data_IF_496563061253
#
_entry.id   IF_496563061253
#
_cell.length_a   1.000
_cell.length_b   1.000
_cell.length_c   1.000
_cell.angle_alpha   90.00
_cell.angle_beta   90.00
_cell.angle_gamma   90.00
#
_symmetry.space_group_name_H-M   'P 1'
#
loop_
_entity.id
_entity.type
_entity.pdbx_description
1 polymer ?
#
# COMPACT_ATOMS: atom_id res chain seq x y z
N UNK A 1 16.70 -22.41 -2.00
CA UNK A 1 17.96 -23.36 -1.77
C UNK A 1 17.60 -24.43 -0.68
N UNK A 2 17.96 -25.74 -1.49
CA UNK A 2 17.83 -26.85 -1.08
C UNK A 2 18.93 -27.06 0.10
N UNK A 3 18.96 -26.58 1.18
CA UNK A 3 19.91 -27.26 2.10
C UNK A 3 20.23 -28.26 2.80
N UNK A 4 21.49 -28.90 1.81
CA UNK A 4 21.69 -30.53 2.43
C UNK A 4 21.96 -30.58 3.75
N UNK A 5 21.48 -31.12 4.48
CA UNK A 5 21.18 -31.22 6.01
C UNK A 5 22.43 -32.12 6.37
N UNK A 6 22.54 -33.36 5.75
CA UNK A 6 23.37 -33.92 5.66
C UNK A 6 24.78 -33.98 5.80
N UNK A 7 25.42 -33.11 4.72
CA UNK A 7 26.74 -32.60 5.26
C UNK A 7 27.08 -31.05 6.23
N UNK A 8 26.30 -30.78 6.41
CA UNK A 8 25.90 -29.74 7.65
C UNK A 8 26.07 -30.56 8.95
N UNK A 9 25.25 -31.81 9.25
CA UNK A 9 25.73 -33.15 10.51
C UNK A 9 27.44 -33.45 10.30
N UNK A 10 27.52 -33.83 9.17
CA UNK A 10 29.02 -34.52 8.71
C UNK A 10 30.03 -33.49 9.38
N UNK A 11 30.37 -32.41 8.48
CA UNK A 11 30.78 -31.19 8.96
C UNK A 11 30.91 -31.18 10.42
N UNK A 12 29.95 -30.94 11.16
CA UNK A 12 29.52 -30.98 12.34
C UNK A 12 30.29 -31.76 13.62
N UNK A 13 29.71 -33.10 13.19
CA UNK A 13 30.40 -34.30 13.68
C UNK A 13 31.85 -34.20 13.85
N UNK A 14 32.64 -33.98 12.55
CA UNK A 14 34.21 -33.94 11.84
C UNK A 14 34.58 -32.88 13.29
N UNK A 15 34.29 -31.41 13.27
CA UNK A 15 34.61 -30.71 14.16
C UNK A 15 34.86 -31.08 15.36
N UNK A 16 33.35 -31.91 15.99
CA UNK A 16 33.52 -32.24 17.50
C UNK A 16 34.28 -33.23 18.05
N UNK A 17 34.60 -34.23 17.12
CA UNK A 17 35.82 -34.93 17.57
C UNK A 17 37.05 -34.44 17.26
N UNK A 18 37.28 -33.53 16.36
CA UNK A 18 38.78 -32.41 16.20
C UNK A 18 39.30 -31.68 17.21
N UNK A 19 38.20 -31.31 17.89
CA UNK A 19 38.03 -30.64 18.92
C UNK A 19 38.10 -31.06 20.28
N UNK A 20 37.40 -32.14 20.58
CA UNK A 20 37.56 -33.07 21.56
C UNK A 20 38.68 -34.18 21.41
N UNK A 21 39.21 -34.70 21.05
CA UNK A 21 41.10 -35.12 20.53
C UNK A 21 42.05 -33.80 20.60
N UNK A 22 41.44 -33.00 20.32
CA UNK A 22 42.63 -31.53 20.78
C UNK A 22 42.48 -31.37 21.94
N UNK A 23 41.38 -31.60 22.80
CA UNK A 23 41.25 -31.02 23.79
C UNK A 23 42.19 -32.35 25.07
N UNK A 24 42.43 -33.45 24.69
CA UNK A 24 43.33 -34.50 25.01
C UNK A 24 44.48 -34.30 24.58
N UNK A 25 44.50 -34.04 23.74
CA UNK A 25 46.12 -33.78 23.14
C UNK A 25 46.21 -33.07 22.32
N UNK A 26 46.88 -31.75 22.67
CA UNK A 26 47.22 -30.58 21.19
C UNK A 26 48.16 -30.92 20.17
N UNK A 27 48.86 -31.97 20.64
CA UNK A 27 49.32 -32.02 19.45
C UNK A 27 49.42 -33.16 18.53
N UNK A 28 47.81 -33.64 18.40
CA UNK A 28 47.02 -34.17 17.45
C UNK A 28 45.91 -33.14 16.69
N UNK A 29 46.15 -32.45 16.93
CA UNK A 29 44.93 -31.41 16.19
C UNK A 29 45.67 -31.24 14.24
N UNK A 30 44.39 -31.46 13.73
CA UNK A 30 44.66 -31.70 12.21
C UNK A 30 43.52 -29.93 11.93
N UNK A 31 44.24 -29.34 11.74
CA UNK A 31 44.05 -27.70 11.40
C UNK A 31 43.06 -27.81 10.08
N UNK A 32 43.92 -28.85 9.22
CA UNK A 32 43.22 -28.55 7.92
C UNK A 32 41.65 -28.96 8.00
N UNK A 33 41.88 -30.14 8.79
CA UNK A 33 40.47 -30.85 8.50
C UNK A 33 39.16 -29.80 9.71
N UNK A 34 39.85 -29.20 10.62
CA UNK A 34 39.01 -28.12 11.28
C UNK A 34 38.70 -27.19 10.36
N UNK A 35 39.99 -26.42 10.15
CA UNK A 35 39.32 -25.14 9.21
C UNK A 35 38.24 -25.31 7.71
N UNK A 36 38.37 -26.55 6.84
CA UNK A 36 38.00 -26.56 5.87
C UNK A 36 36.60 -26.82 6.51
N UNK A 37 36.00 -27.68 7.36
CA UNK A 37 35.08 -27.91 7.62
C UNK A 37 34.17 -26.98 8.52
N UNK A 38 34.84 -26.09 9.81
CA UNK A 38 34.46 -24.80 9.79
C UNK A 38 33.58 -23.53 8.08
N UNK A 39 34.29 -23.86 7.39
CA UNK A 39 34.18 -22.85 6.00
C UNK A 39 32.87 -23.86 5.65
N UNK A 40 32.99 -24.90 5.38
CA UNK A 40 31.93 -25.53 5.18
C UNK A 40 30.56 -24.82 6.02
N UNK A 41 30.43 -25.27 7.39
CA UNK A 41 29.43 -24.40 7.94
C UNK A 41 29.12 -23.14 7.93
N UNK A 42 30.24 -22.44 7.63
CA UNK A 42 30.16 -21.23 7.83
C UNK A 42 29.06 -20.31 5.98
N UNK A 43 29.47 -21.07 5.40
CA UNK A 43 28.75 -21.38 3.86
C UNK A 43 27.32 -21.34 4.08
N UNK A 44 26.55 -22.26 5.12
CA UNK A 44 24.93 -22.38 5.26
C UNK A 44 24.78 -21.08 5.92
N UNK A 45 25.75 -20.31 6.64
CA UNK A 45 25.37 -19.46 7.93
C UNK A 45 25.46 -17.81 7.20
N UNK A 46 26.36 -17.70 6.11
CA UNK A 46 26.91 -16.52 5.18
C UNK A 46 25.97 -15.95 5.46
N UNK A 47 24.30 -16.39 5.00
CA UNK A 47 23.52 -15.01 4.41
C UNK A 47 22.09 -16.01 5.57
N UNK A 48 22.28 -16.65 6.49
CA UNK A 48 21.36 -16.67 7.57
C UNK A 48 21.55 -16.32 8.85
N UNK A 49 22.69 -15.70 9.14
CA UNK A 49 22.66 -15.00 10.48
C UNK A 49 23.89 -14.63 10.67
N UNK A 50 24.09 -13.07 10.78
CA UNK A 50 25.32 -12.28 11.40
C UNK A 50 26.04 -12.51 12.27
N UNK A 51 25.37 -13.52 13.43
CA UNK A 51 26.39 -12.99 14.26
C UNK A 51 27.43 -14.67 14.64
N UNK A 52 26.53 -15.72 13.96
CA UNK A 52 27.27 -16.92 13.51
C UNK A 52 28.05 -17.34 12.60
N UNK A 53 28.12 -16.56 11.17
CA UNK A 53 29.15 -16.06 10.41
C UNK A 53 30.20 -15.17 11.04
N UNK A 54 29.89 -13.97 11.81
CA UNK A 54 31.05 -13.43 12.10
C UNK A 54 32.11 -14.01 13.26
N UNK A 55 31.12 -14.68 14.29
CA UNK A 55 32.07 -15.94 15.37
C UNK A 55 33.04 -16.74 13.94
N UNK A 56 32.01 -17.65 13.14
CA UNK A 56 33.32 -18.36 12.31
C UNK A 56 34.22 -18.12 12.01
N UNK A 57 34.33 -17.17 10.94
CA UNK A 57 34.78 -15.90 10.47
C UNK A 57 36.27 -15.96 11.63
N UNK A 58 35.82 -15.03 12.52
CA UNK A 58 36.71 -14.81 13.70
C UNK A 58 37.58 -16.36 13.89
N UNK A 59 36.72 -17.94 14.11
CA UNK A 59 37.62 -18.66 14.19
C UNK A 59 38.52 -19.20 13.60
N UNK A 60 37.92 -19.42 12.21
CA UNK A 60 38.67 -19.43 11.18
C UNK A 60 39.93 -18.52 11.12
N UNK A 61 40.15 -17.61 11.02
CA UNK A 61 41.14 -16.54 11.23
C UNK A 61 42.32 -17.04 12.89
N UNK A 62 41.44 -17.26 13.48
CA UNK A 62 42.34 -17.61 14.45
C UNK A 62 43.05 -19.19 14.56
N UNK A 63 42.70 -19.79 13.79
CA UNK A 63 43.25 -21.26 13.36
C UNK A 63 44.36 -21.06 12.36
N UNK A 64 44.43 -20.31 11.40
CA UNK A 64 45.13 -19.84 10.43
C UNK A 64 46.22 -19.03 11.04
N UNK A 65 45.74 -18.42 12.26
CA UNK A 65 47.21 -17.74 12.76
C UNK A 65 47.61 -18.72 14.35
N UNK A 66 47.81 -20.10 14.02
CA UNK A 66 47.42 -21.44 15.17
C UNK A 66 49.27 -21.22 15.76
N UNK A 67 49.77 -21.40 14.62
CA UNK A 67 51.29 -21.45 15.02
C UNK A 67 52.04 -20.18 16.55
N UNK A 68 51.52 -18.80 16.30
CA UNK A 68 51.77 -18.29 16.64
C UNK A 68 51.06 -18.07 18.01
N UNK A 69 50.24 -18.45 18.64
CA UNK A 69 49.48 -18.49 19.51
C UNK A 69 50.37 -19.48 20.76
N UNK A 70 50.08 -18.45 21.80
CA UNK A 70 50.54 -19.33 23.22
C UNK A 70 49.34 -20.74 23.85
N UNK A 71 50.50 -21.32 24.08
CA UNK A 71 49.71 -23.06 24.40
C UNK A 71 48.25 -22.81 25.35
N UNK A 72 48.18 -21.87 26.03
CA UNK A 72 46.88 -21.33 26.93
C UNK A 72 46.18 -20.75 25.80
N UNK A 73 46.46 -19.85 25.31
CA UNK A 73 45.30 -19.93 24.08
C UNK A 73 44.99 -20.59 23.00
N UNK A 74 45.81 -21.40 22.86
CA UNK A 74 45.50 -22.70 22.26
C UNK A 74 44.23 -23.46 22.66
N UNK A 75 44.52 -23.59 24.09
CA UNK A 75 43.52 -24.27 24.80
C UNK A 75 42.29 -23.77 25.33
N UNK A 76 42.04 -22.57 25.33
CA UNK A 76 41.09 -21.49 25.53
C UNK A 76 39.97 -21.03 23.94
N UNK A 77 40.95 -21.54 22.88
CA UNK A 77 40.05 -21.46 21.71
C UNK A 77 39.49 -22.42 21.51
N UNK A 78 40.30 -23.73 21.51
CA UNK A 78 39.55 -25.24 21.66
C UNK A 78 38.10 -25.30 22.90
N UNK A 79 38.37 -24.61 23.79
CA UNK A 79 37.07 -25.05 24.86
C UNK A 79 36.40 -24.14 24.84
N UNK A 80 36.76 -22.96 24.15
CA UNK A 80 35.60 -22.11 23.59
C UNK A 80 34.66 -22.17 22.42
N UNK A 81 35.70 -22.80 21.30
CA UNK A 81 34.57 -23.67 20.42
C UNK A 81 34.26 -24.72 20.44
N UNK A 82 34.35 -25.95 21.32
CA UNK A 82 33.59 -26.59 21.93
C UNK A 82 32.26 -26.59 22.39
N UNK A 83 32.67 -25.29 23.24
CA UNK A 83 31.40 -24.74 24.25
C UNK A 83 30.12 -24.08 23.43
N UNK A 84 31.13 -23.50 22.03
CA UNK A 84 29.53 -22.44 20.86
C UNK A 84 28.89 -23.97 20.10
N UNK A 85 29.81 -25.04 19.65
CA UNK A 85 29.35 -25.70 18.70
C UNK A 85 28.34 -26.16 19.23
N UNK A 86 28.59 -27.18 20.70
CA UNK A 86 27.29 -27.49 21.22
C UNK A 86 25.94 -26.73 21.55
N UNK A 87 26.56 -25.42 21.61
CA UNK A 87 25.22 -24.23 22.10
C UNK A 87 24.47 -24.05 20.79
N UNK A 88 25.56 -23.89 19.53
CA UNK A 88 24.96 -22.72 18.98
C UNK A 88 24.64 -23.49 17.41
N UNK A 89 25.48 -24.52 17.28
CA UNK A 89 26.05 -24.87 15.96
C UNK A 89 25.13 -25.99 15.51
N UNK A 90 24.64 -26.80 16.91
CA UNK A 90 23.90 -28.04 17.15
C UNK A 90 22.96 -28.07 15.93
N UNK A 91 23.01 -29.60 14.83
CA UNK A 91 21.84 -29.66 13.77
C UNK A 91 20.55 -29.13 13.65
N UNK A 92 20.58 -29.92 14.62
CA UNK A 92 18.56 -29.42 15.44
C UNK A 92 18.43 -27.85 15.44
N UNK A 93 19.09 -27.20 16.06
CA UNK A 93 19.13 -25.49 15.64
C UNK A 93 18.91 -25.14 14.37
N UNK A 94 19.69 -26.23 13.95
CA UNK A 94 19.69 -25.19 12.47
C UNK A 94 18.36 -25.52 11.44
N UNK A 95 18.04 -26.42 11.96
CA UNK A 95 16.37 -27.33 11.62
C UNK A 95 15.48 -26.39 11.86
N UNK A 96 15.75 -26.13 12.86
CA UNK A 96 14.56 -25.63 13.87
C UNK A 96 14.78 -23.66 13.76
N UNK A 97 15.89 -23.42 13.28
CA UNK A 97 15.85 -22.00 13.03
C UNK A 97 15.36 -21.32 11.56
N UNK A 98 15.69 -22.83 10.35
CA UNK A 98 15.06 -22.98 8.94
C UNK A 98 13.75 -23.20 8.64
N UNK A 99 13.06 -24.10 9.30
CA UNK A 99 11.56 -23.50 9.87
C UNK A 99 10.96 -22.82 10.06
N UNK A 100 11.77 -22.30 11.53
CA UNK A 100 10.92 -20.64 11.57
C UNK A 100 11.11 -19.40 10.20
N UNK A 101 12.75 -19.36 9.71
CA UNK A 101 12.43 -18.75 8.67
C UNK A 101 12.01 -18.83 7.24
N UNK A 102 11.25 -19.89 7.21
CA UNK A 102 10.22 -20.51 6.37
C UNK A 102 9.17 -20.38 6.54
N UNK A 103 8.37 -20.37 8.00
CA UNK A 103 7.54 -19.93 8.21
C UNK A 103 7.51 -18.42 8.06
N UNK A 104 8.42 -17.62 8.37
CA UNK A 104 8.25 -16.35 8.22
C UNK A 104 8.47 -15.85 6.56
N UNK A 105 8.62 -17.14 5.69
CA UNK A 105 8.73 -16.19 4.47
C UNK A 105 7.69 -16.42 3.76
N UNK A 106 6.67 -17.70 4.54
CA UNK A 106 5.48 -18.34 3.87
C UNK A 106 4.71 -16.96 4.66
N UNK A 107 4.16 -16.19 5.79
CA UNK A 107 3.56 -15.45 6.31
C UNK A 107 3.69 -14.09 5.07
N UNK A 108 5.04 -13.55 4.86
CA UNK A 108 5.88 -12.66 4.00
C UNK A 108 5.16 -12.76 2.93
N UNK A 109 5.04 -14.15 1.98
CA UNK A 109 4.60 -14.47 0.49
C UNK A 109 2.82 -13.92 0.66
N UNK A 110 2.28 -14.85 1.55
CA UNK A 110 1.02 -14.47 2.19
C UNK A 110 0.17 -12.91 1.80
N UNK A 111 1.52 -12.35 2.56
CA UNK A 111 0.98 -10.51 2.76
C UNK A 111 1.08 -9.56 1.66
N UNK A 112 2.03 -10.06 0.73
CA UNK A 112 2.69 -9.44 -0.61
C UNK A 112 1.46 -10.47 -1.64
N UNK A 113 1.26 -11.12 -1.43
CA UNK A 113 -0.04 -11.63 -2.31
C UNK A 113 -1.16 -11.52 -1.06
N UNK A 114 -1.57 -9.95 -1.48
CA UNK A 114 -2.96 -9.24 -1.38
C UNK A 114 -4.29 -10.26 -2.09
N UNK A 115 -4.11 -11.67 -2.10
CA UNK A 115 -5.03 -13.12 -2.85
C UNK A 115 -6.58 -12.63 -3.19
N UNK A 116 -6.69 -11.92 -4.37
CA UNK A 116 -7.97 -11.73 -3.91
C UNK A 116 -9.57 -12.31 -3.30
N UNK A 117 -10.37 -11.93 -2.58
CA UNK A 117 -10.91 -12.59 -1.89
C UNK A 117 -11.90 -13.96 -2.93
N UNK A 118 -11.83 -14.98 -2.76
CA UNK A 118 -12.21 -16.19 -4.06
C UNK A 118 -13.86 -15.11 -4.38
N UNK A 119 -13.86 -14.65 -5.51
CA UNK A 119 -15.05 -14.10 -6.07
C UNK A 119 -15.71 -15.17 -6.66
N UNK A 120 -17.00 -15.66 -5.33
CA UNK A 120 -18.12 -16.64 -5.87
C UNK A 120 -18.58 -15.79 -7.29
N UNK A 121 -18.40 -16.56 -8.54
CA UNK A 121 -19.15 -16.67 -9.35
C UNK A 121 -20.46 -17.32 -9.46
N UNK A 122 -21.23 -16.60 -8.11
CA UNK A 122 -22.74 -17.31 -8.60
C UNK A 122 -23.49 -16.97 -9.17
N UNK A 123 -23.93 -17.32 -10.36
CA UNK A 123 -24.89 -16.94 -11.15
C UNK A 123 -26.23 -15.80 -10.74
N UNK A 124 -26.07 -16.22 -9.35
CA UNK A 124 -27.43 -15.41 -8.99
C UNK A 124 -27.41 -13.84 -9.33
N UNK A 125 -28.98 -13.54 -9.86
CA UNK A 125 -29.18 -11.84 -10.42
C UNK A 125 -29.15 -11.18 -8.94
N UNK A 126 -27.44 -10.32 -8.86
CA UNK A 126 -27.43 -9.56 -7.74
C UNK A 126 -28.62 -8.72 -7.82
N UNK A 127 -29.06 -8.81 -6.27
CA UNK A 127 -30.10 -7.44 -6.35
C UNK A 127 -29.24 -6.53 -5.97
N UNK A 128 -29.27 -5.37 -7.09
CA UNK A 128 -29.06 -3.84 -7.04
C UNK A 128 -29.02 -3.30 -5.57
N UNK A 129 -30.78 -3.67 -4.80
CA UNK A 129 -31.08 -3.23 -4.14
C UNK A 129 -29.98 -3.35 -2.84
N UNK A 130 -29.08 -3.85 -2.28
CA UNK A 130 -27.89 -4.70 -1.55
C UNK A 130 -27.30 -3.13 -1.69
N UNK A 131 -27.28 -2.42 -2.67
CA UNK A 131 -26.13 -1.37 -2.30
C UNK A 131 -26.83 -0.09 -1.95
N UNK A 132 -27.77 -0.38 -1.44
CA UNK A 132 -28.90 0.89 -0.65
C UNK A 132 -29.05 0.40 0.46
N UNK A 133 -28.15 -0.97 1.08
CA UNK A 133 -28.35 -1.43 2.60
C UNK A 133 -27.48 -0.59 3.63
N UNK A 134 -28.15 -0.27 4.48
CA UNK A 134 -27.73 0.59 5.40
C UNK A 134 -25.85 0.14 6.00
N UNK A 135 -25.08 0.65 6.20
CA UNK A 135 -23.63 -0.10 6.90
C UNK A 135 -24.14 -0.79 8.02
N UNK A 136 -24.86 -0.38 8.87
CA UNK A 136 -25.39 -1.35 9.86
C UNK A 136 -25.64 -2.67 9.59
N UNK A 137 -26.54 -3.25 8.77
CA UNK A 137 -26.49 -4.54 8.22
C UNK A 137 -24.81 -5.64 8.29
N UNK A 138 -24.09 -5.16 7.50
CA UNK A 138 -22.68 -5.46 7.81
C UNK A 138 -22.40 -5.89 8.75
N UNK A 139 -22.66 -7.31 9.53
CA UNK A 139 -22.32 -7.86 10.44
C UNK A 139 -20.66 -8.59 11.18
N UNK A 140 -20.13 -8.58 10.13
CA UNK A 140 -18.69 -8.60 10.41
C UNK A 140 -18.22 -7.37 10.27
N UNK A 141 -18.66 -6.06 9.96
CA UNK A 141 -17.75 -4.73 10.26
C UNK A 141 -17.89 -3.97 11.70
N UNK A 142 -16.84 -4.32 12.46
CA UNK A 142 -16.56 -3.71 13.78
C UNK A 142 -17.33 -2.27 14.23
N UNK A 143 -18.25 -2.16 15.26
CA UNK A 143 -18.87 -0.78 15.17
C UNK A 143 -18.04 0.43 15.70
N UNK A 144 -16.52 0.32 15.45
CA UNK A 144 -15.65 1.67 15.43
C UNK A 144 -15.80 1.73 14.48
N UNK A 145 -15.69 1.00 13.59
CA UNK A 145 -15.52 1.46 12.14
C UNK A 145 -16.65 2.03 11.40
N UNK A 146 -18.24 1.33 11.63
CA UNK A 146 -18.87 1.81 11.23
C UNK A 146 -19.80 3.45 11.92
N UNK A 147 -19.04 3.63 13.09
CA UNK A 147 -19.10 5.27 13.85
C UNK A 147 -18.27 5.75 12.87
N UNK A 148 -16.98 5.50 12.14
CA UNK A 148 -16.38 6.58 11.32
C UNK A 148 -16.64 6.88 10.02
N UNK A 149 -17.81 5.49 9.46
CA UNK A 149 -18.69 6.07 7.90
C UNK A 149 -19.70 7.18 8.44
N UNK A 150 -20.50 6.62 9.47
CA UNK A 150 -21.53 7.94 9.99
C UNK A 150 -21.01 9.30 10.30
N UNK A 151 -19.67 9.42 10.37
CA UNK A 151 -19.21 10.79 11.02
C UNK A 151 -18.61 11.65 9.64
N UNK A 152 -18.55 10.56 8.68
CA UNK A 152 -17.95 10.94 7.44
C UNK A 152 -19.66 11.06 6.21
N UNK A 153 -20.92 11.08 6.76
CA UNK A 153 -22.31 11.15 6.67
C UNK A 153 -22.28 10.16 5.48
N UNK A 154 -21.86 8.65 5.52
CA UNK A 154 -21.59 7.67 4.64
C UNK A 154 -22.77 6.05 5.21
N UNK A 155 -24.24 6.39 4.78
CA UNK A 155 -24.87 5.40 5.20
C UNK A 155 -25.12 3.81 4.67
N UNK A 156 -25.19 3.84 3.07
CA UNK A 156 -25.15 2.90 2.53
C UNK A 156 -24.12 2.17 2.40
N UNK A 157 -23.97 0.57 2.02
CA UNK A 157 -23.17 0.17 1.00
C UNK A 157 -22.78 1.26 -0.62
N UNK A 158 -23.03 1.78 -0.96
CA UNK A 158 -22.92 2.61 -2.07
C UNK A 158 -22.64 3.87 -1.85
N UNK A 159 -22.71 3.89 -0.87
CA UNK A 159 -22.16 5.51 0.04
C UNK A 159 -20.58 5.17 0.34
N UNK A 160 -20.14 3.81 0.67
CA UNK A 160 -18.78 3.72 1.04
C UNK A 160 -18.42 3.33 -0.72
N UNK A 161 -18.66 2.59 -1.47
CA UNK A 161 -17.80 1.93 -2.57
C UNK A 161 -17.65 3.02 -3.30
N UNK A 162 -18.56 4.31 -3.44
CA UNK A 162 -18.77 5.43 -4.21
C UNK A 162 -17.99 6.42 -3.64
N UNK A 163 -17.23 6.50 -2.37
CA UNK A 163 -16.32 7.57 -1.65
C UNK A 163 -15.47 7.15 -1.99
N UNK A 164 -14.61 7.82 -3.48
CA UNK A 164 -13.56 7.49 -4.17
C UNK A 164 -12.29 8.27 -3.76
N UNK A 165 -11.25 7.85 -3.30
CA UNK A 165 -10.05 8.34 -2.74
C UNK A 165 -9.64 9.42 -3.82
N UNK A 166 -9.26 11.00 -3.09
CA UNK A 166 -8.95 11.99 -4.00
C UNK A 166 -7.72 12.02 -4.62
N UNK A 167 -6.89 11.27 -3.69
CA UNK A 167 -4.92 10.63 -4.43
C UNK A 167 -4.63 9.54 -3.39
N UNK A 168 -4.05 9.17 -4.35
CA UNK A 168 -2.65 8.16 -3.30
C UNK A 168 -1.50 8.95 -2.99
N UNK A 169 -0.99 7.54 -1.61
CA UNK A 169 0.47 8.18 -1.47
C UNK A 169 1.07 6.92 -1.37
N UNK A 170 2.33 6.74 -2.39
CA UNK A 170 3.17 5.64 -1.66
C UNK A 170 4.10 5.62 -0.25
N UNK A 171 3.64 4.60 0.31
CA UNK A 171 4.19 4.18 1.42
C UNK A 171 4.65 3.12 1.28
N UNK A 172 5.13 2.24 -0.06
CA UNK A 172 5.93 1.37 0.45
C UNK A 172 7.24 1.55 0.13
N UNK A 173 7.69 2.63 -0.92
CA UNK A 173 9.04 2.78 -1.34
C UNK A 173 10.05 3.63 -0.16
N UNK A 174 10.74 2.77 0.94
CA UNK A 174 11.96 3.32 1.17
C UNK A 174 12.82 4.07 0.91
N UNK A 175 13.17 5.07 1.34
CA UNK A 175 15.01 5.68 1.02
C UNK A 175 16.10 5.36 1.87
N UNK A 176 17.23 5.01 1.32
CA UNK A 176 18.19 5.15 2.42
C UNK A 176 18.38 6.81 2.43
N UNK A 177 18.74 7.08 3.69
CA UNK A 177 18.88 8.08 4.56
C UNK A 177 20.31 9.30 3.76
N UNK A 178 20.85 8.87 3.12
CA UNK A 178 22.31 9.47 2.66
C UNK A 178 21.60 9.96 1.02
N UNK A 179 20.51 9.52 0.37
CA UNK A 179 20.30 10.11 -0.89
C UNK A 179 18.56 10.90 -0.83
N UNK A 180 18.07 11.50 0.77
CA UNK A 180 17.62 12.30 0.95
C UNK A 180 17.68 13.80 0.75
N UNK A 181 17.14 14.74 0.25
CA UNK A 181 16.97 15.89 -0.01
C UNK A 181 15.85 16.57 0.69
N UNK A 182 16.26 17.64 0.70
CA UNK A 182 15.42 18.75 1.83
C UNK A 182 14.06 18.99 0.89
N UNK A 183 13.32 18.87 1.88
CA UNK A 183 12.03 19.17 1.13
C UNK A 183 10.73 17.95 0.96
N UNK A 184 11.18 16.74 0.21
CA UNK A 184 10.89 16.01 -0.19
C UNK A 184 10.09 14.80 1.31
N UNK A 185 8.68 14.51 0.85
CA UNK A 185 7.87 13.35 2.03
C UNK A 185 8.61 12.26 1.75
N UNK A 186 9.59 11.26 2.49
CA UNK A 186 10.00 10.23 2.59
C UNK A 186 9.61 9.20 3.27
N UNK A 187 9.94 7.82 3.22
CA UNK A 187 9.96 7.28 4.33
C UNK A 187 11.48 6.26 4.32
N UNK A 188 11.47 6.59 6.00
CA UNK A 188 13.34 5.79 6.07
C UNK A 188 12.68 4.71 7.13
N UNK A 189 13.80 3.36 6.98
CA UNK A 189 13.91 2.68 7.68
C UNK A 189 15.34 2.43 8.40
N UNK A 190 15.12 2.40 9.68
CA UNK A 190 16.37 2.38 10.43
C UNK A 190 16.13 1.44 11.78
N UNK A 191 17.43 1.85 12.43
CA UNK A 191 17.24 1.10 13.68
C UNK A 191 17.49 2.55 14.88
N UNK A 192 16.64 2.88 16.02
CA UNK A 192 16.72 3.73 16.92
C UNK A 192 17.97 3.48 17.80
N UNK A 193 19.41 4.67 17.55
CA UNK A 193 20.35 4.47 18.40
C UNK A 193 20.35 5.07 19.37
N UNK A 194 19.76 6.13 19.52
CA UNK A 194 19.60 7.27 20.98
C UNK A 194 18.21 7.57 20.90
N UNK A 195 17.98 8.20 22.16
CA UNK A 195 16.71 8.80 22.39
C UNK A 195 17.19 10.18 23.61
N UNK A 196 16.42 11.41 22.92
CA UNK A 196 16.72 12.29 24.29
C UNK A 196 15.76 13.06 24.52
N UNK A 197 15.57 13.83 25.25
CA UNK A 197 14.28 14.51 25.48
C UNK A 197 15.60 15.75 26.67
N UNK A 198 14.90 17.39 25.83
CA UNK A 198 14.77 18.61 26.70
C UNK A 198 14.13 19.17 26.90
N UNK A 199 13.55 20.00 27.71
CA UNK A 199 13.26 21.42 28.16
C UNK A 199 13.34 22.56 27.41
N UNK A 200 12.36 22.97 26.48
CA UNK A 200 13.30 24.77 25.93
C UNK A 200 12.73 26.07 27.09
N UNK A 201 12.94 26.91 27.31
CA UNK A 201 12.90 27.73 27.51
C UNK A 201 11.32 28.49 27.62
N UNK A 202 10.59 28.65 26.51
CA UNK A 202 9.12 28.34 26.01
C UNK A 202 8.10 27.10 26.95
N UNK A 203 8.33 26.18 27.96
CA UNK A 203 7.83 25.39 28.45
C UNK A 203 7.21 24.05 27.37
N UNK A 204 8.16 24.10 26.06
CA UNK A 204 7.87 22.88 25.57
C UNK A 204 8.93 22.07 25.61
N UNK A 205 8.61 20.43 25.55
CA UNK A 205 9.42 18.98 25.62
C UNK A 205 9.48 19.49 24.52
N UNK A 206 10.87 18.60 23.76
CA UNK A 206 11.58 18.17 22.76
C UNK A 206 12.06 16.95 23.04
N UNK A 207 11.34 16.12 22.23
CA UNK A 207 11.97 14.58 22.20
C UNK A 207 12.47 14.29 20.38
N UNK A 208 13.83 13.93 21.10
CA UNK A 208 14.53 13.77 19.52
C UNK A 208 14.95 12.00 19.85
N UNK A 209 15.00 11.31 18.98
CA UNK A 209 15.02 9.83 18.70
C UNK A 209 16.08 10.46 17.43
N UNK A 210 17.60 9.13 16.90
CA UNK A 210 17.96 9.00 16.19
C UNK A 210 17.87 7.81 15.13
N UNK A 211 17.75 7.63 14.25
CA UNK A 211 17.43 6.64 13.20
C UNK A 211 18.56 6.60 12.62
N UNK A 212 19.13 5.57 12.27
CA UNK A 212 20.20 5.06 12.06
C UNK A 212 20.14 4.43 10.68
N UNK A 213 20.47 4.23 9.59
CA UNK A 213 20.62 2.73 8.32
C UNK A 213 22.11 2.36 8.22
N UNK A 214 21.98 1.74 7.23
CA UNK A 214 23.41 1.38 6.53
C UNK A 214 24.52 2.38 6.41
N UNK A 215 23.30 3.67 5.50
CA UNK A 215 23.85 4.60 5.12
C UNK A 215 24.21 6.16 5.36
N UNK A 216 23.31 6.34 6.99
CA UNK A 216 23.47 7.75 7.16
C UNK A 216 22.32 7.81 8.88
N UNK A 217 22.26 8.64 8.80
CA UNK A 217 21.87 9.23 10.84
C UNK A 217 20.28 9.96 10.33
N UNK A 218 19.32 9.98 10.80
CA UNK A 218 18.22 11.18 11.08
C UNK A 218 17.56 11.02 11.82
N UNK A 219 16.99 12.99 12.48
CA UNK A 219 16.96 12.73 13.40
C UNK A 219 15.20 12.82 13.49
N UNK A 220 14.55 12.12 14.25
CA UNK A 220 13.17 11.79 14.38
C UNK A 220 12.83 13.21 16.10
N UNK A 221 12.25 14.67 15.55
CA UNK A 221 11.93 15.48 16.48
C UNK A 221 10.39 15.70 16.91
N UNK A 222 9.82 15.35 17.94
CA UNK A 222 8.66 15.94 18.61
C UNK A 222 8.75 16.86 19.36
N UNK A 223 7.51 17.86 19.25
CA UNK A 223 7.73 19.31 20.11
C UNK A 223 6.04 19.02 20.83
N UNK A 224 6.37 18.84 22.18
CA UNK A 224 5.18 18.88 22.86
C UNK A 224 5.11 20.12 24.06
N UNK A 225 3.89 20.31 23.79
CA UNK A 225 3.43 21.48 25.08
C UNK A 225 3.08 20.87 26.41
N UNK A 226 3.39 21.56 27.75
CA UNK A 226 3.51 20.57 28.61
C UNK A 226 2.10 19.48 29.28
N UNK A 227 1.36 20.02 28.89
CA UNK A 227 -0.36 19.51 29.08
C UNK A 227 -0.36 18.16 27.93
N UNK A 228 0.45 17.78 26.83
CA UNK A 228 0.61 16.48 25.99
C UNK A 228 1.41 15.27 26.50
N UNK A 229 1.39 15.69 28.24
CA UNK A 229 1.88 14.64 28.43
C UNK A 229 1.84 13.02 27.99
N UNK A 230 0.94 12.61 28.21
CA UNK A 230 0.51 11.49 26.82
C UNK A 230 1.04 11.29 25.89
N UNK A 231 0.94 12.21 25.05
CA UNK A 231 1.63 11.86 23.96
C UNK A 231 3.14 11.33 23.97
N UNK A 232 3.84 12.78 24.62
CA UNK A 232 5.02 12.26 25.15
C UNK A 232 5.29 11.24 25.57
N UNK A 233 4.88 10.88 26.49
CA UNK A 233 5.14 9.55 27.72
C UNK A 233 5.16 8.27 25.97
N UNK A 234 3.79 8.08 25.40
CA UNK A 234 4.16 7.27 24.55
C UNK A 234 5.04 7.07 23.51
N UNK A 235 5.54 7.97 23.40
CA UNK A 235 6.20 8.18 21.81
C UNK A 235 8.04 8.17 22.58
N UNK A 236 8.22 8.39 23.81
CA UNK A 236 9.27 8.11 24.69
C UNK A 236 9.30 6.15 24.87
N UNK A 237 7.92 5.86 25.29
CA UNK A 237 7.76 4.36 25.48
C UNK A 237 8.71 3.82 24.22
N UNK A 238 7.60 3.97 22.72
CA UNK A 238 7.62 3.55 21.78
C UNK A 238 9.21 3.46 21.34
N UNK A 239 10.01 4.93 21.21
CA UNK A 239 11.60 4.76 20.90
C UNK A 239 12.56 3.93 21.81
N UNK A 240 12.17 4.31 23.14
CA UNK A 240 13.02 3.09 24.07
C UNK A 240 12.89 1.89 23.72
N UNK A 241 11.51 1.76 23.11
CA UNK A 241 11.32 0.15 23.35
C UNK A 241 11.73 -0.08 21.85
N UNK A 242 11.90 0.22 20.82
CA UNK A 242 12.39 0.11 19.61
C UNK A 242 14.05 -0.09 19.80
N UNK A 243 14.20 1.16 20.58
CA UNK A 243 16.11 1.05 21.08
C UNK A 243 16.85 -0.53 21.58
N UNK A 244 16.07 -0.79 22.68
CA UNK A 244 16.38 -1.62 23.31
C UNK A 244 16.18 -3.01 23.52
N UNK A 245 15.20 -3.64 22.14
CA UNK A 245 14.82 -4.21 21.54
C UNK A 245 15.58 -4.57 20.21
N UNK A 246 16.39 -3.16 19.42
CA UNK A 246 16.50 -3.04 17.99
C UNK A 246 15.62 -3.79 17.36
N UNK A 247 14.41 -3.38 17.45
CA UNK A 247 13.75 -3.24 15.99
C UNK A 247 13.59 -2.20 15.51
N UNK A 248 14.00 -2.33 13.96
CA UNK A 248 13.81 -1.09 13.17
C UNK A 248 12.19 -0.55 12.85
N UNK A 249 12.69 0.86 12.64
CA UNK A 249 10.98 1.34 12.52
C UNK A 249 11.56 2.46 11.21
N UNK A 250 10.56 2.21 10.86
CA UNK A 250 9.77 3.19 9.82
C UNK A 250 9.13 4.52 10.24
N UNK A 251 10.04 5.65 9.64
CA UNK A 251 9.81 7.10 10.08
C UNK A 251 9.17 7.64 8.63
N UNK A 252 7.73 8.14 8.43
CA UNK A 252 8.02 8.78 7.13
C UNK A 252 7.62 10.59 7.56
N UNK A 253 8.18 11.28 6.86
CA UNK A 253 7.54 12.74 7.43
C UNK A 253 8.45 13.56 5.96
N UNK A 254 8.16 15.07 6.16
CA UNK A 254 9.05 16.09 5.22
C UNK A 254 10.86 15.84 5.78
N UNK A 255 11.70 15.93 4.81
CA UNK A 255 12.89 16.05 5.44
C UNK A 255 13.11 17.60 5.56
N UNK A 256 13.73 17.81 6.47
CA UNK A 256 13.78 18.70 7.14
C UNK A 256 15.25 19.05 7.60
N UNK A 257 16.13 20.15 7.86
CA UNK A 257 17.08 20.47 8.75
C UNK A 257 16.69 21.00 10.02
N UNK A 258 17.73 20.28 11.25
CA UNK A 258 17.64 20.91 12.61
C UNK A 258 18.99 20.59 13.43
N UNK A 259 19.66 22.07 13.01
CA UNK A 259 20.58 22.17 13.60
C UNK A 259 21.70 21.55 12.41
N UNK A 260 22.61 21.30 12.25
CA UNK A 260 23.84 20.46 11.51
C UNK A 260 23.19 19.05 10.94
N UNK A 261 21.98 18.87 11.04
CA UNK A 261 21.95 17.54 10.85
C UNK A 261 20.21 17.45 10.07
N UNK A 262 20.05 16.38 9.09
CA UNK A 262 18.42 16.15 8.82
C UNK A 262 17.67 15.55 9.71
N UNK A 263 16.86 16.14 9.33
CA UNK A 263 15.66 16.05 10.80
C UNK A 263 14.48 15.60 10.02
N UNK A 264 13.20 14.95 10.57
CA UNK A 264 11.78 14.58 10.31
C UNK A 264 11.08 15.50 11.57
N UNK A 265 10.45 16.26 11.17
CA UNK A 265 9.19 17.02 12.19
C UNK A 265 8.02 16.07 12.46
N UNK A 266 7.67 15.88 13.62
CA UNK A 266 6.19 14.73 14.05
C UNK A 266 5.93 13.74 13.00
N UNK A 267 7.39 13.06 12.65
CA UNK A 267 6.77 12.05 11.41
C UNK A 267 5.81 11.00 11.88
N UNK A 268 5.05 10.55 11.25
CA UNK A 268 4.56 9.32 11.22
C UNK A 268 5.53 7.58 11.69
N UNK A 269 5.63 7.62 12.55
CA UNK A 269 6.42 6.23 12.97
C UNK A 269 5.81 4.57 13.41
N UNK A 270 6.20 3.72 12.71
CA UNK A 270 5.83 2.51 13.10
C UNK A 270 6.60 1.46 13.53
N UNK A 271 7.10 0.76 13.54
CA UNK A 271 7.88 -0.47 14.29
C UNK A 271 7.51 -1.41 12.80
N UNK A 272 8.86 -1.46 12.14
CA UNK A 272 8.98 -2.35 11.02
C UNK A 272 8.46 -3.72 11.94
N UNK A 273 7.38 -4.11 12.22
CA UNK A 273 6.63 -5.45 12.09
C UNK A 273 6.38 -6.05 10.75
N UNK A 274 6.28 -8.02 10.79
CA UNK A 274 5.42 -8.32 9.62
C UNK A 274 4.47 -8.95 10.29
N UNK A 275 3.40 -8.69 9.89
CA UNK A 275 2.61 -8.03 8.91
C UNK A 275 3.16 -6.21 8.51
N UNK A 276 3.38 -5.41 7.91
CA UNK A 276 3.30 -4.04 8.23
C UNK A 276 1.65 -3.19 7.84
N UNK A 277 1.25 -3.43 8.83
CA UNK A 277 -0.19 -3.06 9.10
C UNK A 277 -0.58 -1.04 8.50
N UNK A 278 0.62 -0.49 8.00
CA UNK A 278 0.35 0.81 7.73
C UNK A 278 1.41 1.50 6.45
N UNK A 279 2.52 0.59 6.21
CA UNK A 279 3.97 0.73 5.73
C UNK A 279 3.82 -0.41 4.92
N UNK A 280 4.77 -0.60 3.48
CA UNK A 280 4.52 -1.91 2.28
C UNK A 280 3.88 -1.38 1.35
N UNK A 281 2.71 -0.32 1.47
CA UNK A 281 1.36 -0.40 0.46
C UNK A 281 1.28 1.09 -0.17
N UNK A 282 0.81 1.20 -1.44
CA UNK A 282 0.18 2.36 -1.51
C UNK A 282 -1.37 2.53 -0.97
N UNK A 283 -1.29 3.86 0.09
CA UNK A 283 -2.69 4.34 0.21
C UNK A 283 -3.41 4.80 -0.18
N UNK A 284 -4.52 4.85 -0.42
CA UNK A 284 -5.73 5.99 -0.78
C UNK A 284 -5.88 7.10 0.48
N UNK A 285 -5.87 8.52 0.22
CA UNK A 285 -6.18 9.27 0.88
C UNK A 285 -7.89 9.78 0.36
N UNK A 286 -8.84 9.93 1.58
CA UNK A 286 -10.33 10.02 1.04
C UNK A 286 -10.20 11.69 1.73
N UNK A 287 -11.10 12.34 1.21
CA UNK A 287 -11.77 13.56 1.72
C UNK A 287 -11.75 13.63 3.37
N UNK A 288 -11.32 14.29 4.02
CA UNK A 288 -10.85 13.95 5.38
C UNK A 288 -12.24 14.77 6.25
N UNK A 289 -12.60 14.31 7.07
CA UNK A 289 -13.07 14.80 8.37
C UNK A 289 -12.31 15.00 9.54
N UNK A 290 -11.52 16.12 10.18
CA UNK A 290 -10.89 16.63 10.73
C UNK A 290 -10.80 15.25 12.17
N UNK A 291 -11.81 14.73 12.83
CA UNK A 291 -11.73 14.05 13.67
C UNK A 291 -11.53 12.59 13.61
N UNK A 292 -11.55 11.95 12.19
CA UNK A 292 -10.93 10.95 11.99
C UNK A 292 -9.39 10.50 11.90
N UNK A 293 -8.83 9.42 12.77
CA UNK A 293 -7.16 9.29 12.26
C UNK A 293 -7.52 8.30 11.28
N UNK A 294 -6.42 9.29 9.88
CA UNK A 294 -6.18 8.57 8.84
C UNK A 294 -5.58 7.11 8.98
N UNK A 295 -5.14 6.72 9.58
CA UNK A 295 -4.83 4.79 10.00
C UNK A 295 -6.26 4.23 10.28
N UNK A 296 -6.90 4.91 10.63
CA UNK A 296 -8.40 4.24 11.37
C UNK A 296 -9.17 4.61 9.95
N UNK A 297 -9.26 5.39 8.83
CA UNK A 297 -9.81 5.60 7.89
C UNK A 297 -9.74 4.79 7.30
N UNK A 298 -8.65 4.49 6.99
CA UNK A 298 -7.59 3.46 5.79
C UNK A 298 -8.85 2.13 5.84
N UNK A 299 -8.07 1.74 7.53
CA UNK A 299 -8.35 0.41 8.01
C UNK A 299 -10.13 -0.23 7.80
N UNK A 300 -10.81 1.08 8.17
CA UNK A 300 -12.32 1.07 7.97
C UNK A 300 -12.47 0.56 6.49
N UNK A 301 -12.28 1.38 5.55
CA UNK A 301 -12.11 1.11 3.81
C UNK A 301 -12.27 -0.44 3.92
N UNK A 302 -10.58 -0.73 4.07
CA UNK A 302 -10.00 -1.82 3.40
C UNK A 302 -10.75 -2.99 4.04
N UNK A 303 -11.55 -3.16 5.17
CA UNK A 303 -12.16 -3.90 5.73
C UNK A 303 -13.67 -4.03 5.04
N UNK A 304 -14.02 -2.88 5.15
CA UNK A 304 -15.71 -2.78 4.45
C UNK A 304 -15.39 -2.77 3.12
N UNK A 305 -14.91 -2.78 2.44
CA UNK A 305 -14.36 -3.11 0.53
C UNK A 305 -14.30 -4.68 0.40
N UNK A 306 -13.04 -5.19 1.64
CA UNK A 306 -12.98 -6.23 1.26
C UNK A 306 -14.14 -7.44 1.18
N UNK A 307 -15.39 -6.89 2.73
CA UNK A 307 -16.45 -7.35 3.10
C UNK A 307 -17.54 -7.66 1.99
N UNK A 308 -17.45 -6.47 1.10
CA UNK A 308 -18.42 -6.36 0.25
C UNK A 308 -17.97 -6.59 -1.25
N UNK A 309 -16.97 -6.01 -1.92
CA UNK A 309 -16.66 -6.91 -3.12
C UNK A 309 -16.88 -8.14 -3.61
N UNK A 310 -16.66 -9.69 -3.04
CA UNK A 310 -16.85 -10.74 -3.37
C UNK A 310 -18.15 -10.89 -3.63
N UNK A 311 -19.09 -9.90 -3.34
CA UNK A 311 -20.35 -10.42 -3.52
C UNK A 311 -21.08 -9.61 -4.52
N UNK A 312 -20.13 -8.74 -5.32
CA UNK A 312 -20.76 -7.76 -6.71
C UNK A 312 -20.56 -8.49 -7.51
N UNK A 313 -21.77 -8.45 -8.29
CA UNK A 313 -21.70 -9.04 -9.87
C UNK A 313 -21.30 -7.84 -10.84
N UNK A 314 -20.85 -8.92 -11.65
CA UNK A 314 -20.40 -8.21 -13.33
C UNK A 314 -22.20 -8.38 -13.75
N UNK A 315 -21.73 -6.76 -14.07
CA UNK A 315 -22.99 -6.30 -15.24
C UNK A 315 -22.51 -6.14 -16.27
N UNK A 316 -21.41 -5.73 -17.10
CA UNK A 316 -21.09 -5.68 -17.92
C UNK A 316 -20.58 -6.82 -18.84
N UNK A 317 -21.36 -6.66 -20.27
CA UNK A 317 -21.34 -8.08 -20.86
C UNK A 317 -19.96 -8.66 -21.40
N UNK A 318 -19.31 -10.04 -21.61
CA UNK A 318 -17.87 -10.52 -21.07
C UNK A 318 -17.64 -9.85 -22.89
N UNK A 319 -18.07 -9.53 -23.71
CA UNK A 319 -17.57 -9.29 -25.41
C UNK A 319 -17.23 -8.01 -24.95
N UNK A 320 -17.71 -6.97 -23.87
CA UNK A 320 -17.10 -5.95 -23.55
C UNK A 320 -15.99 -5.65 -22.72
N UNK A 321 -15.76 -6.39 -21.47
CA UNK A 321 -14.74 -6.40 -21.56
C UNK A 321 -13.32 -7.09 -21.87
N UNK A 322 -13.79 -8.40 -22.08
CA UNK A 322 -12.59 -9.05 -23.53
C UNK A 322 -12.14 -7.86 -24.55
N UNK A 323 -13.01 -6.81 -25.37
CA UNK A 323 -12.48 -5.96 -26.27
C UNK A 323 -11.66 -4.62 -25.60
N UNK A 324 -11.72 -4.15 -24.17
CA UNK A 324 -10.92 -3.36 -23.72
C UNK A 324 -10.27 -4.00 -22.93
N UNK A 325 -9.98 -5.47 -22.28
CA UNK A 325 -9.04 -5.71 -21.51
C UNK A 325 -10.03 -5.47 -20.17
N UNK A 326 -10.97 -5.32 -20.07
CA UNK A 326 -11.04 -4.37 -18.61
C UNK A 326 -11.39 -5.53 -17.18
N UNK A 327 -10.75 -5.46 -15.98
CA UNK A 327 -10.96 -5.82 -14.78
C UNK A 327 -12.34 -5.84 -14.59
N UNK A 328 -12.60 -7.02 -13.93
CA UNK A 328 -14.30 -6.92 -13.54
C UNK A 328 -14.48 -5.55 -12.72
N UNK A 329 -15.67 -5.43 -12.29
CA UNK A 329 -16.81 -4.81 -11.39
C UNK A 329 -16.01 -4.71 -10.23
N UNK A 330 -16.00 -6.01 -9.49
CA UNK A 330 -15.60 -5.82 -7.88
C UNK A 330 -14.08 -5.23 -8.16
N UNK A 331 -13.55 -5.86 -8.83
CA UNK A 331 -11.87 -5.88 -8.81
C UNK A 331 -10.98 -4.68 -8.93
N UNK A 332 -12.50 -4.04 -9.79
CA UNK A 332 -12.23 -2.52 -9.82
C UNK A 332 -12.31 -1.02 -8.93
N UNK A 333 -14.08 -1.72 -8.55
CA UNK A 333 -13.85 -0.93 -6.76
C UNK A 333 -12.88 -1.82 -5.97
N UNK A 334 -12.44 -2.74 -5.51
CA UNK A 334 -11.25 -3.18 -4.70
C UNK A 334 -10.03 -2.70 -4.73
N UNK A 335 -9.50 -2.48 -5.89
CA UNK A 335 -8.07 -2.07 -5.88
C UNK A 335 -8.27 -0.48 -5.84
N UNK A 336 -9.36 0.46 -6.35
CA UNK A 336 -9.63 1.59 -6.12
C UNK A 336 -9.13 1.99 -4.26
N UNK A 337 -10.13 1.30 -3.99
CA UNK A 337 -9.61 1.47 -2.47
C UNK A 337 -8.45 0.75 -1.93
N UNK A 338 -7.90 -0.15 -1.84
CA UNK A 338 -6.86 -0.91 -1.94
C UNK A 338 -5.81 -1.45 -2.68
N UNK A 339 -4.95 -0.15 -2.97
CA UNK A 339 -3.75 -0.31 -4.11
C UNK A 339 -3.37 -1.54 -4.08
N UNK A 340 -3.28 -2.24 -5.40
CA UNK A 340 -2.52 -3.41 -5.95
C UNK A 340 -1.02 -2.75 -5.66
N UNK A 341 0.15 -3.40 -4.80
CA UNK A 341 1.39 -2.89 -4.89
C UNK A 341 2.44 -3.37 -6.12
N UNK A 342 1.74 -4.25 -7.04
CA UNK A 342 2.26 -4.68 -8.28
C UNK A 342 2.16 -4.12 -9.48
N UNK A 343 1.34 -2.72 -9.25
CA UNK A 343 0.83 -2.07 -10.40
C UNK A 343 1.88 -0.81 -10.18
N UNK A 344 2.72 0.22 -10.91
CA UNK A 344 2.93 1.12 -10.88
C UNK A 344 2.09 2.35 -10.12
N UNK A 345 3.18 3.35 -9.01
CA UNK A 345 2.63 4.28 -8.44
C UNK A 345 1.83 5.77 -9.41
N UNK A 346 2.82 5.66 -9.99
CA UNK A 346 2.24 7.00 -11.34
C UNK A 346 0.94 6.85 -11.68
N UNK A 347 0.69 5.54 -11.94
CA UNK A 347 -0.76 5.22 -13.12
C UNK A 347 -1.63 5.28 -11.92
N UNK A 348 -1.36 5.00 -10.44
CA UNK A 348 -2.18 5.26 -9.44
C UNK A 348 -2.63 7.13 -9.01
N UNK A 349 -1.35 7.63 -8.64
CA UNK A 349 -1.12 9.19 -8.75
C UNK A 349 -2.30 9.51 -9.77
N UNK A 350 -1.81 9.40 -11.01
CA UNK A 350 -2.76 10.16 -12.18
C UNK A 350 -4.22 9.29 -12.44
N UNK A 351 -4.66 8.43 -11.65
CA UNK A 351 -6.02 7.35 -11.77
C UNK A 351 -5.90 7.20 -13.24
N UNK A 352 -5.33 6.63 -13.59
CA UNK A 352 -4.70 5.86 -15.14
C UNK A 352 -4.78 4.33 -14.93
N UNK A 353 -4.70 3.58 -14.08
CA UNK A 353 -5.06 2.08 -13.65
C UNK A 353 -5.97 1.73 -14.81
N UNK A 354 -5.99 0.36 -14.91
CA UNK A 354 -7.01 -0.58 -15.55
C UNK A 354 -8.76 -0.10 -14.60
N UNK A 355 -8.36 -0.46 -13.20
CA UNK A 355 -9.10 -0.11 -12.40
C UNK A 355 -10.11 1.47 -12.86
N UNK A 356 -9.53 2.10 -12.69
CA UNK A 356 -9.97 3.63 -13.02
C UNK A 356 -10.62 3.50 -14.19
N UNK A 357 -9.95 3.29 -15.03
CA UNK A 357 -10.20 3.14 -16.36
C UNK A 357 -11.65 2.77 -16.95
N UNK A 358 -11.93 1.16 -15.95
CA UNK A 358 -13.09 0.73 -16.06
C UNK A 358 -13.98 1.33 -15.28
N UNK A 359 -14.08 2.27 -14.42
CA UNK A 359 -14.99 2.91 -13.27
C UNK A 359 -15.31 4.05 -14.35
N UNK A 360 -14.64 4.76 -15.43
CA UNK A 360 -14.30 5.62 -15.80
C UNK A 360 -15.52 5.36 -17.23
N UNK A 361 -15.27 4.44 -17.85
CA UNK A 361 -16.47 3.94 -18.84
C UNK A 361 -17.57 3.12 -18.36
N UNK A 362 -17.71 2.55 -16.87
CA UNK A 362 -19.06 2.52 -16.57
C UNK A 362 -19.83 3.82 -16.59
N UNK A 363 -19.10 4.28 -15.57
CA UNK A 363 -20.24 5.99 -15.70
C UNK A 363 -20.41 6.83 -16.94
N UNK A 364 -19.45 6.40 -17.92
CA UNK A 364 -20.09 6.89 -19.49
C UNK A 364 -21.13 6.26 -20.21
N UNK A 365 -20.75 4.95 -19.72
CA UNK A 365 -21.57 3.93 -20.63
C UNK A 365 -23.10 3.78 -20.10
N UNK A 366 -23.11 4.01 -18.63
CA UNK A 366 -24.48 3.86 -17.88
C UNK A 366 -25.26 4.99 -17.70
N UNK A 367 -24.50 6.37 -18.40
CA UNK A 367 -25.37 7.10 -18.64
C UNK A 367 -25.73 7.47 -20.05
N UNK A 368 -24.97 7.38 -21.19
CA UNK A 368 -25.53 7.07 -22.51
C UNK A 368 -26.42 5.98 -22.79
N UNK A 369 -26.02 4.50 -21.91
CA UNK A 369 -27.40 3.63 -21.73
C UNK A 369 -28.85 4.54 -21.38
N UNK A 370 -28.61 5.31 -20.17
CA UNK A 370 -30.05 5.97 -19.52
C UNK A 370 -30.40 6.57 -21.00
N UNK A 371 -29.59 7.80 -21.64
CA UNK A 371 -30.17 8.37 -22.71
C UNK A 371 -30.65 7.42 -23.66
N UNK A 372 -30.55 6.50 -24.13
CA UNK A 372 -31.13 6.02 -25.05
C UNK A 372 -32.07 5.11 -24.51
N UNK A 373 -32.50 4.52 -23.72
CA UNK A 373 -33.37 4.21 -23.03
C UNK A 373 -34.26 5.37 -23.05
N UNK A 374 -34.17 6.46 -22.42
CA UNK A 374 -35.18 7.88 -22.44
C UNK A 374 -35.38 7.81 -24.10
N UNK A 375 -34.73 7.99 -25.20
CA UNK A 375 -35.05 8.01 -26.55
C UNK A 375 -35.77 6.87 -26.79
N UNK A 376 -35.82 5.72 -27.04
CA UNK A 376 -36.26 4.55 -27.47
C UNK A 376 -38.01 4.80 -26.54
N UNK A 377 -38.01 5.34 -25.08
CA UNK A 377 -39.25 5.59 -24.52
C UNK A 377 -40.29 6.74 -25.35
N UNK A 378 -39.33 8.05 -25.96
CA UNK A 378 -40.09 8.80 -26.60
C UNK A 378 -40.05 8.69 -28.26
N UNK A 379 -39.40 7.91 -28.54
CA UNK A 379 -39.45 7.51 -29.95
C UNK A 379 -40.74 6.35 -30.22
N UNK A 380 -41.31 5.79 -28.75
CA UNK A 380 -42.55 5.12 -29.08
C UNK A 380 -43.89 5.60 -28.65
N UNK A 381 -43.89 6.66 -28.34
CA UNK A 381 -44.55 7.73 -27.94
C UNK A 381 -45.28 8.69 -29.57
N UNK A 382 -46.38 7.77 -30.42
CA UNK A 382 -46.84 8.61 -31.44
C UNK A 382 -47.30 10.09 -30.77
N UNK A 383 -47.09 11.13 -31.30
CA UNK A 383 -47.37 12.52 -31.66
C UNK A 383 -47.82 13.03 -32.66
N UNK A 384 -48.96 14.08 -32.66
CA UNK A 384 -49.65 14.64 -33.93
C UNK A 384 -48.47 15.88 -34.83
N UNK A 385 -48.40 15.17 -35.91
CA UNK A 385 -47.80 15.88 -37.28
C UNK A 385 -48.56 17.25 -37.47
N UNK A 386 -47.81 17.85 -36.99
CA UNK A 386 -47.66 19.46 -37.58
C UNK A 386 -47.07 19.96 -38.85
N UNK A 387 -48.05 19.71 -39.24
CA UNK A 387 -47.35 20.16 -41.57
C UNK A 387 -47.29 22.03 -41.55
N UNK A 388 -45.94 22.21 -41.27
CA UNK A 388 -45.61 23.53 -41.47
C UNK A 388 -44.42 23.83 -42.33
N UNK A 389 -44.57 24.81 -42.95
CA UNK A 389 -43.74 25.56 -43.80
C UNK A 389 -43.24 26.56 -43.73
N UNK A 390 -41.91 26.75 -44.17
CA UNK A 390 -40.95 27.92 -44.51
C UNK A 390 -42.02 28.85 -44.79
N UNK A 391 -42.94 29.22 -45.53
CA UNK A 391 -43.70 30.17 -46.18
C UNK A 391 -45.13 30.63 -44.77
N UNK A 392 -45.43 29.52 -43.53
CA UNK A 392 -46.15 30.13 -42.76
C UNK A 392 -45.67 31.32 -41.95
N UNK A 393 -44.27 31.27 -41.69
CA UNK A 393 -43.08 32.51 -41.33
C UNK A 393 -43.45 33.20 -41.59
N UNK A 394 -43.55 33.36 -43.09
CA UNK A 394 -43.50 35.17 -44.05
C UNK A 394 -44.08 36.10 -42.97
N UNK A 395 -44.88 36.31 -42.81
CA UNK A 395 -45.46 37.33 -41.97
C UNK A 395 -44.77 37.99 -40.53
N UNK A 396 -43.92 36.60 -40.53
CA UNK A 396 -43.29 37.05 -38.90
C UNK A 396 -42.13 37.59 -39.31
N UNK A 397 -41.02 37.10 -40.33
CA UNK A 397 -39.66 36.96 -41.05
C UNK A 397 -40.20 38.93 -41.11
N UNK A 398 -41.08 38.93 -42.26
CA UNK A 398 -41.25 40.42 -42.98
C UNK A 398 -41.41 41.35 -41.86
N UNK A 399 -41.44 41.17 -40.58
CA UNK A 399 -41.73 42.12 -39.19
C UNK A 399 -40.41 42.45 -38.96
N UNK A 400 -39.53 41.65 -38.80
CA UNK A 400 -38.31 41.91 -38.18
C UNK A 400 -37.11 42.78 -39.18
N UNK A 401 -36.37 43.28 -38.15
CA UNK A 401 -36.35 44.45 -38.47
C UNK A 401 -34.10 44.58 -39.20
N UNK A 402 -34.47 43.09 -39.37
CA UNK A 402 -32.70 42.48 -39.51
C UNK A 402 -33.24 41.23 -40.41
N UNK A 403 -32.57 40.73 -41.51
CA UNK A 403 -32.26 39.53 -41.83
C UNK A 403 -31.77 38.66 -40.97
N UNK A 404 -32.12 37.22 -40.95
CA UNK A 404 -31.69 35.72 -40.44
C UNK A 404 -30.24 35.63 -40.90
N UNK A 405 -29.82 35.14 -39.97
CA UNK A 405 -28.68 34.75 -40.75
C UNK A 405 -28.73 33.00 -41.37
N UNK A 406 -27.71 32.58 -41.55
CA UNK A 406 -27.74 31.65 -42.64
C UNK A 406 -27.83 30.41 -41.59
N UNK A 407 -27.51 30.80 -40.12
CA UNK A 407 -27.06 30.15 -39.13
C UNK A 407 -28.86 29.39 -38.75
N UNK A 408 -29.43 30.80 -38.40
CA UNK A 408 -30.96 30.67 -38.00
C UNK A 408 -31.47 29.87 -39.19
N UNK A 409 -31.59 30.23 -40.31
CA UNK A 409 -32.40 30.15 -41.64
C UNK A 409 -32.33 28.17 -41.39
N UNK A 410 -30.86 27.77 -41.14
CA UNK A 410 -30.60 26.50 -40.95
C UNK A 410 -31.40 25.37 -40.17
N UNK A 411 -31.20 26.55 -38.57
CA UNK A 411 -32.43 25.76 -37.28
C UNK A 411 -33.56 25.92 -37.44
N UNK A 412 -34.42 26.94 -38.37
CA UNK A 412 -35.76 26.84 -38.68
C UNK A 412 -36.32 25.73 -39.26
N UNK A 413 -35.13 25.65 -40.89
CA UNK A 413 -35.52 24.52 -41.40
C UNK A 413 -35.48 22.95 -40.75
N UNK A 414 -34.72 22.73 -39.85
CA UNK A 414 -34.39 21.15 -39.38
C UNK A 414 -35.47 21.64 -38.62
N UNK A 415 -35.95 22.53 -37.51
CA UNK A 415 -36.87 22.51 -36.69
C UNK A 415 -38.67 22.11 -37.42
N UNK A 416 -38.63 23.05 -38.60
CA UNK A 416 -39.87 22.65 -39.58
C UNK A 416 -39.85 20.68 -39.90
N UNK A 417 -39.03 20.51 -40.05
CA UNK A 417 -38.72 19.38 -40.46
C UNK A 417 -38.66 17.86 -39.22
N UNK A 418 -38.11 18.65 -38.30
CA UNK A 418 -38.66 18.09 -37.30
C UNK A 418 -40.02 17.68 -36.54
N UNK A 419 -41.11 18.64 -37.02
CA UNK A 419 -41.89 19.05 -37.11
C UNK A 419 -43.18 17.83 -37.53
N UNK A 420 -43.07 17.86 -38.67
CA UNK A 420 -43.38 16.97 -39.76
C UNK A 420 -43.27 15.58 -39.28
N UNK A 421 -42.36 15.32 -38.40
CA UNK A 421 -42.49 13.50 -37.96
C UNK A 421 -43.47 13.19 -36.70
N UNK A 422 -44.01 12.37 -36.67
CA UNK A 422 -44.73 11.73 -35.91
C UNK A 422 -44.07 11.67 -34.54
N UNK A 423 -43.03 12.17 -34.15
CA UNK A 423 -41.96 11.84 -32.79
C UNK A 423 -42.12 12.96 -32.48
N UNK A 424 -41.78 12.82 -30.37
CA UNK A 424 -41.55 14.01 -29.72
C UNK A 424 -39.81 14.45 -30.24
N UNK A 425 -40.17 15.71 -30.66
CA UNK A 425 -38.66 16.99 -30.73
C UNK A 425 -38.66 17.47 -29.35
N UNK A 426 -37.04 16.72 -29.38
CA UNK A 426 -36.21 17.16 -28.29
C UNK A 426 -35.30 18.04 -28.40
N UNK A 427 -35.19 19.04 -29.39
CA UNK A 427 -33.87 19.34 -29.58
C UNK A 427 -33.54 20.80 -29.20
N UNK A 428 -31.81 20.69 -28.44
CA UNK A 428 -31.52 22.49 -27.52
C UNK A 428 -30.92 23.26 -28.73
N UNK A 429 -31.25 24.28 -28.72
CA UNK A 429 -30.64 25.34 -30.07
C UNK A 429 -29.50 25.97 -28.78
N UNK A 430 -28.72 25.91 -29.37
CA UNK A 430 -27.23 26.49 -28.21
C UNK A 430 -26.71 27.49 -29.96
N UNK A 431 -26.03 28.36 -29.18
CA UNK A 431 -25.66 29.82 -29.34
C UNK A 431 -24.90 30.48 -28.69
N UNK A 432 -24.66 31.68 -28.72
CA UNK A 432 -23.57 32.13 -27.63
C UNK A 432 -24.45 33.59 -27.47
N UNK A 433 -24.13 34.32 -26.39
CA UNK A 433 -24.82 35.78 -26.19
C UNK A 433 -24.68 36.38 -27.56
N UNK A 434 -26.17 37.18 -27.74
CA UNK A 434 -25.97 38.11 -28.80
C UNK A 434 -26.17 37.21 -30.37
N UNK A 435 -26.27 35.75 -30.06
CA UNK A 435 -26.13 34.92 -31.16
C UNK A 435 -28.08 35.00 -32.26
N UNK A 436 -28.82 35.49 -31.19
CA UNK A 436 -30.07 36.02 -32.17
C UNK A 436 -30.72 34.35 -31.59
N UNK A 437 -30.45 34.06 -30.69
CA UNK A 437 -31.54 32.15 -30.34
C UNK A 437 -32.72 32.69 -29.84
N UNK A 438 -32.93 33.71 -29.82
CA UNK A 438 -34.46 34.62 -29.21
C UNK A 438 -35.43 34.55 -30.57
N UNK A 439 -34.83 35.19 -31.55
CA UNK A 439 -35.64 34.75 -32.94
C UNK A 439 -35.90 33.78 -33.48
#
# INVERSE_FOLDING_TARGET
>A
MKIDLKDYQNSYKKIISDLETSKKNLSLIDLNSIITNLENILNYWRNLDEKRKNFLNKAIEYFYTWEYLSEKAKKNLVEKLLKNFKYHFLPLKLEEFLKKKKEEIKSQLKYLKRELPKFKEKEKKFDLEVLNYSISSINKLEKRYKNIFKKLGLFTIKDILFYFPRKYEDRKTVYPINLLNLGDVVNVLGYITSVYFFETKKNKVILKACLEDETGKINLIYTFKQDQNKFFNFYKKFFEKAKNLKIKVIARGKVTKFENSLALFHPEVVYFTYPLDSFGNYFPIYPGYSKVSFSSLIKAFEKAVSLITPYLPEYLPEKIKKKYNFPSFAESLFYVHIPNPEIDFEDYERFQTSYHKRLYFDELFLLQLLILKQRALQESIKETEIKASYNDLKEILDILPFKLTKAQEKVIKEILKDLENSKIISRLIRGDVGSGKMC
#
